data_IF_189986942014
#
_entry.id   IF_189986942014
#
_cell.length_a   1.000
_cell.length_b   1.000
_cell.length_c   1.000
_cell.angle_alpha   90.00
_cell.angle_beta   90.00
_cell.angle_gamma   90.00
#
_symmetry.space_group_name_H-M   'P 1'
#
loop_
_entity.id
_entity.type
_entity.pdbx_description
1 polymer ?
2 non-polymer ?
3 water ?
#
# COMPACT_ATOMS: atom_id res chain seq x y z
N UNK A 14 -28.98 -11.01 -10.02
CA UNK A 14 -30.06 -12.05 -9.99
C UNK A 14 -29.58 -13.38 -9.41
N UNK A 15 -30.51 -14.23 -8.88
CA UNK A 15 -30.21 -15.55 -8.28
C UNK A 15 -29.08 -16.33 -8.96
N UNK A 16 -29.22 -16.56 -10.26
CA UNK A 16 -28.23 -17.28 -11.05
C UNK A 16 -26.95 -16.45 -11.26
N UNK A 17 -27.12 -15.17 -11.57
CA UNK A 17 -25.99 -14.28 -11.84
C UNK A 17 -25.10 -14.13 -10.59
N UNK A 18 -25.72 -14.08 -9.41
CA UNK A 18 -25.01 -14.07 -8.13
C UNK A 18 -24.23 -15.36 -7.83
N UNK A 19 -24.88 -16.52 -7.90
CA UNK A 19 -24.20 -17.80 -7.71
C UNK A 19 -22.94 -17.90 -8.56
N UNK A 20 -23.04 -17.43 -9.82
CA UNK A 20 -21.93 -17.46 -10.78
C UNK A 20 -20.76 -16.53 -10.35
N UNK A 21 -21.11 -15.31 -9.97
CA UNK A 21 -20.16 -14.34 -9.49
C UNK A 21 -19.46 -14.82 -8.22
N UNK A 22 -20.16 -15.56 -7.36
CA UNK A 22 -19.55 -16.23 -6.21
C UNK A 22 -18.45 -17.25 -6.61
N UNK A 23 -18.67 -17.97 -7.71
CA UNK A 23 -17.65 -18.87 -8.22
C UNK A 23 -16.43 -18.11 -8.75
N UNK A 24 -16.70 -16.95 -9.36
CA UNK A 24 -15.65 -16.14 -9.98
C UNK A 24 -14.77 -15.47 -8.91
N UNK A 25 -15.42 -14.96 -7.87
CA UNK A 25 -14.74 -14.46 -6.66
C UNK A 25 -13.87 -15.56 -6.02
N UNK A 26 -14.44 -16.77 -5.87
CA UNK A 26 -13.74 -17.95 -5.38
C UNK A 26 -12.48 -18.27 -6.20
N UNK A 27 -12.61 -18.36 -7.53
CA UNK A 27 -11.46 -18.67 -8.40
C UNK A 27 -10.35 -17.67 -8.21
N UNK A 28 -10.75 -16.42 -8.05
CA UNK A 28 -9.83 -15.30 -7.95
C UNK A 28 -8.98 -15.35 -6.66
N UNK A 29 -9.63 -15.60 -5.52
CA UNK A 29 -8.93 -15.75 -4.24
C UNK A 29 -7.93 -16.92 -4.32
N UNK A 30 -8.39 -18.01 -4.89
CA UNK A 30 -7.62 -19.27 -4.91
C UNK A 30 -6.40 -19.29 -5.87
N UNK A 31 -6.60 -18.78 -7.09
CA UNK A 31 -5.55 -18.78 -8.09
C UNK A 31 -5.14 -17.46 -8.69
N UNK A 32 -5.66 -16.34 -8.19
CA UNK A 32 -5.33 -15.02 -8.77
C UNK A 32 -5.92 -14.81 -10.17
N UNK A 33 -5.47 -13.75 -10.83
CA UNK A 33 -6.01 -13.34 -12.11
C UNK A 33 -5.94 -14.48 -13.11
N UNK A 34 -4.82 -15.20 -13.07
CA UNK A 34 -4.49 -16.32 -13.97
C UNK A 34 -5.55 -17.41 -14.01
N UNK A 35 -6.17 -17.67 -12.85
CA UNK A 35 -7.13 -18.76 -12.67
C UNK A 35 -8.55 -18.37 -13.09
N UNK A 36 -8.76 -17.07 -13.24
CA UNK A 36 -10.04 -16.54 -13.63
C UNK A 36 -10.09 -16.50 -15.15
N UNK A 37 -10.35 -17.65 -15.77
CA UNK A 37 -10.48 -17.74 -17.23
C UNK A 37 -11.92 -18.06 -17.62
N UNK A 38 -12.35 -17.55 -18.77
CA UNK A 38 -13.69 -17.80 -19.27
C UNK A 38 -14.10 -19.30 -19.20
N UNK A 39 -13.16 -20.19 -19.54
CA UNK A 39 -13.33 -21.65 -19.40
C UNK A 39 -13.24 -22.17 -17.96
N UNK A 40 -12.41 -21.55 -17.14
CA UNK A 40 -12.29 -21.94 -15.75
C UNK A 40 -13.64 -21.71 -15.11
N UNK A 41 -14.18 -20.51 -15.34
CA UNK A 41 -15.47 -20.12 -14.76
C UNK A 41 -16.69 -20.84 -15.39
N UNK A 42 -16.58 -21.23 -16.65
CA UNK A 42 -17.60 -22.12 -17.24
C UNK A 42 -17.65 -23.46 -16.48
N UNK A 43 -16.47 -24.03 -16.20
CA UNK A 43 -16.30 -25.28 -15.47
C UNK A 43 -16.81 -25.17 -14.03
N UNK A 44 -16.31 -24.15 -13.30
CA UNK A 44 -16.67 -23.92 -11.89
C UNK A 44 -18.19 -23.68 -11.63
N UNK A 45 -18.84 -22.88 -12.48
CA UNK A 45 -20.23 -22.46 -12.27
C UNK A 45 -21.29 -23.12 -13.17
N UNK A 46 -20.90 -24.09 -13.99
CA UNK A 46 -21.83 -24.79 -14.89
C UNK A 46 -22.56 -23.86 -15.87
N UNK A 47 -21.83 -22.90 -16.44
CA UNK A 47 -22.44 -22.02 -17.42
C UNK A 47 -21.71 -22.04 -18.78
N UNK A 48 -22.32 -21.39 -19.77
CA UNK A 48 -21.77 -21.29 -21.09
C UNK A 48 -20.75 -20.16 -21.13
N UNK A 49 -19.83 -20.21 -22.09
CA UNK A 49 -18.88 -19.13 -22.29
C UNK A 49 -19.58 -17.99 -23.04
N UNK A 50 -20.54 -18.34 -23.91
CA UNK A 50 -21.37 -17.36 -24.61
C UNK A 50 -22.58 -16.89 -23.78
N UNK A 51 -22.93 -17.67 -22.76
CA UNK A 51 -23.80 -17.21 -21.68
C UNK A 51 -23.13 -16.12 -20.83
N UNK A 52 -21.85 -16.30 -20.52
CA UNK A 52 -21.08 -15.26 -19.83
C UNK A 52 -21.10 -13.92 -20.57
N UNK A 53 -21.16 -13.99 -21.90
CA UNK A 53 -21.23 -12.81 -22.76
C UNK A 53 -22.51 -11.98 -22.59
N UNK A 54 -23.67 -12.62 -22.60
CA UNK A 54 -24.95 -11.88 -22.50
C UNK A 54 -25.29 -11.48 -21.05
N UNK A 55 -24.61 -12.07 -20.08
CA UNK A 55 -24.75 -11.65 -18.68
C UNK A 55 -23.97 -10.36 -18.36
N UNK A 56 -22.69 -10.33 -18.78
CA UNK A 56 -21.73 -9.30 -18.33
C UNK A 56 -20.98 -8.57 -19.47
N UNK A 57 -21.49 -8.66 -20.69
CA UNK A 57 -20.80 -8.05 -21.83
C UNK A 57 -19.59 -8.87 -22.24
N UNK A 58 -18.39 -8.32 -22.01
CA UNK A 58 -17.14 -9.01 -22.33
C UNK A 58 -16.35 -9.40 -21.07
N UNK A 59 -15.10 -9.81 -21.24
CA UNK A 59 -14.21 -10.08 -20.12
C UNK A 59 -14.17 -8.87 -19.17
N UNK A 60 -13.92 -7.69 -19.73
CA UNK A 60 -13.80 -6.46 -18.93
C UNK A 60 -15.07 -6.10 -18.16
N UNK A 61 -16.22 -6.45 -18.72
CA UNK A 61 -17.51 -6.25 -18.04
C UNK A 61 -17.74 -7.26 -16.93
N UNK A 62 -17.18 -8.46 -17.08
CA UNK A 62 -17.34 -9.51 -16.07
C UNK A 62 -16.59 -9.11 -14.81
N UNK A 63 -15.37 -8.62 -15.01
CA UNK A 63 -14.51 -8.17 -13.91
C UNK A 63 -15.16 -7.06 -13.09
N UNK A 64 -15.86 -6.16 -13.79
CA UNK A 64 -16.57 -5.04 -13.17
C UNK A 64 -17.78 -5.49 -12.35
N UNK A 65 -18.50 -6.50 -12.84
CA UNK A 65 -19.68 -7.01 -12.14
C UNK A 65 -19.27 -7.74 -10.87
N UNK A 67 -16.53 -6.89 -9.10
CA UNK A 67 -16.23 -5.76 -8.21
C UNK A 67 -17.51 -5.12 -7.63
N UNK A 68 -18.53 -4.87 -8.46
CA UNK A 68 -19.75 -4.23 -7.96
C UNK A 68 -20.71 -5.20 -7.25
N UNK A 69 -20.61 -6.50 -7.55
CA UNK A 69 -21.33 -7.55 -6.81
C UNK A 69 -20.76 -7.64 -5.40
N UNK A 70 -19.43 -7.61 -5.27
CA UNK A 70 -18.83 -7.70 -3.95
C UNK A 70 -19.11 -6.44 -3.11
N UNK A 71 -18.82 -5.27 -3.71
CA UNK A 71 -19.10 -3.96 -3.11
C UNK A 71 -20.53 -3.90 -2.52
N UNK A 72 -21.44 -4.75 -3.03
CA UNK A 72 -22.84 -4.85 -2.57
C UNK A 72 -23.04 -5.59 -1.24
N UNK A 73 -22.12 -6.50 -0.92
CA UNK A 73 -22.29 -7.39 0.21
C UNK A 73 -21.52 -6.88 1.42
N UNK A 74 -20.89 -5.72 1.31
CA UNK A 74 -20.03 -5.25 2.39
C UNK A 74 -20.81 -4.70 3.60
N UNK A 75 -20.20 -4.84 4.78
CA UNK A 75 -20.71 -4.30 6.04
C UNK A 75 -21.12 -2.83 5.92
N UNK A 76 -22.37 -2.55 6.28
CA UNK A 76 -22.87 -1.17 6.37
C UNK A 76 -22.55 -0.62 7.76
N UNK A 77 -21.86 0.52 7.77
CA UNK A 77 -21.41 1.12 9.02
C UNK A 77 -22.41 2.10 9.62
N UNK A 78 -22.38 2.21 10.95
CA UNK A 78 -23.32 3.00 11.71
C UNK A 78 -23.05 4.50 11.58
N UNK A 79 -24.07 5.24 11.20
CA UNK A 79 -24.01 6.71 11.16
C UNK A 79 -23.44 7.22 12.49
N UNK A 80 -22.31 7.91 12.41
CA UNK A 80 -21.65 8.49 13.59
C UNK A 80 -22.55 9.54 14.22
N UNK A 81 -22.80 9.37 15.52
CA UNK A 81 -23.73 10.25 16.25
C UNK A 81 -23.24 11.68 16.29
N UNK A 82 -24.18 12.62 16.21
CA UNK A 82 -23.85 14.05 16.21
C UNK A 82 -22.76 14.39 17.23
N UNK A 83 -22.91 13.92 18.46
CA UNK A 83 -21.95 14.26 19.52
C UNK A 83 -21.50 13.08 20.41
N UNK A 84 -20.27 13.17 20.91
CA UNK A 84 -19.67 12.07 21.68
C UNK A 84 -18.91 12.60 22.89
N UNK A 85 -18.71 11.73 23.88
CA UNK A 85 -17.79 11.98 24.97
C UNK A 85 -16.40 11.59 24.49
N UNK A 86 -15.37 11.98 25.24
CA UNK A 86 -14.01 11.66 24.90
C UNK A 86 -13.72 10.13 24.91
N UNK A 87 -14.16 9.40 25.97
CA UNK A 87 -14.04 7.91 25.95
C UNK A 87 -14.77 7.24 24.76
N UNK A 88 -16.00 7.69 24.46
CA UNK A 88 -16.73 7.22 23.29
C UNK A 88 -15.93 7.49 22.00
N UNK A 89 -15.36 8.68 21.90
CA UNK A 89 -14.58 9.04 20.73
C UNK A 89 -13.40 8.08 20.58
N UNK A 90 -12.63 7.91 21.67
CA UNK A 90 -11.44 7.08 21.66
C UNK A 90 -11.80 5.64 21.28
N UNK A 91 -12.86 5.15 21.91
CA UNK A 91 -13.36 3.80 21.66
C UNK A 91 -13.78 3.59 20.23
N UNK A 92 -14.60 4.51 19.70
CA UNK A 92 -15.04 4.47 18.30
C UNK A 92 -13.86 4.48 17.32
N UNK A 93 -12.86 5.28 17.63
CA UNK A 93 -11.69 5.36 16.75
C UNK A 93 -10.89 4.08 16.77
N UNK A 94 -10.76 3.43 17.93
CA UNK A 94 -10.08 2.13 17.94
C UNK A 94 -10.87 1.08 17.15
N UNK A 95 -12.20 1.02 17.35
CA UNK A 95 -13.03 0.04 16.65
C UNK A 95 -12.92 0.28 15.13
N UNK A 96 -12.99 1.55 14.74
CA UNK A 96 -12.76 1.89 13.36
C UNK A 96 -11.41 1.32 12.82
N UNK A 97 -10.32 1.64 13.50
CA UNK A 97 -8.98 1.24 13.00
C UNK A 97 -8.88 -0.28 12.79
N UNK A 98 -9.41 -1.04 13.75
CA UNK A 98 -9.41 -2.49 13.71
C UNK A 98 -10.31 -3.01 12.56
N UNK A 99 -11.52 -2.47 12.44
CA UNK A 99 -12.39 -2.70 11.28
C UNK A 99 -11.66 -2.41 9.93
N UNK A 100 -10.98 -1.29 9.83
CA UNK A 100 -10.20 -0.97 8.60
C UNK A 100 -9.17 -2.08 8.24
N UNK A 101 -8.36 -2.45 9.22
CA UNK A 101 -7.34 -3.47 9.04
C UNK A 101 -7.96 -4.79 8.56
N UNK A 102 -9.05 -5.16 9.25
CA UNK A 102 -9.80 -6.34 8.98
C UNK A 102 -10.40 -6.30 7.58
N UNK A 103 -10.98 -5.18 7.17
CA UNK A 103 -11.49 -5.05 5.77
C UNK A 103 -10.30 -5.20 4.78
N UNK A 104 -9.19 -4.51 5.01
CA UNK A 104 -8.06 -4.66 4.05
C UNK A 104 -7.51 -6.07 3.93
N UNK A 105 -7.46 -6.79 5.06
CA UNK A 105 -6.93 -8.15 5.18
C UNK A 105 -7.88 -9.22 4.64
N UNK A 106 -9.10 -8.84 4.25
CA UNK A 106 -10.11 -9.79 3.71
C UNK A 106 -9.66 -10.43 2.39
N UNK A 107 -9.92 -11.73 2.25
CA UNK A 107 -9.36 -12.48 1.12
C UNK A 107 -9.92 -11.98 -0.22
N UNK A 108 -11.22 -11.72 -0.23
CA UNK A 108 -11.89 -11.26 -1.46
C UNK A 108 -11.41 -9.84 -1.81
N UNK A 109 -11.35 -8.98 -0.79
CA UNK A 109 -10.92 -7.60 -1.01
C UNK A 109 -9.49 -7.64 -1.56
N UNK A 110 -8.61 -8.44 -0.95
CA UNK A 110 -7.23 -8.53 -1.47
C UNK A 110 -7.20 -8.99 -2.91
N UNK A 111 -8.00 -10.02 -3.22
CA UNK A 111 -8.02 -10.64 -4.54
C UNK A 111 -8.59 -9.65 -5.58
N UNK A 112 -9.62 -8.90 -5.23
CA UNK A 112 -10.14 -7.91 -6.19
C UNK A 112 -9.14 -6.76 -6.45
N UNK A 113 -8.55 -6.27 -5.37
CA UNK A 113 -7.46 -5.29 -5.47
C UNK A 113 -6.29 -5.77 -6.30
N UNK A 114 -5.82 -7.00 -6.03
CA UNK A 114 -4.81 -7.62 -6.89
C UNK A 114 -5.25 -7.63 -8.35
N UNK A 115 -6.50 -8.01 -8.59
CA UNK A 115 -6.99 -8.11 -9.98
C UNK A 115 -6.91 -6.76 -10.68
N UNK A 116 -7.50 -5.74 -10.03
CA UNK A 116 -7.53 -4.35 -10.52
C UNK A 116 -6.16 -3.71 -10.67
N UNK A 117 -5.22 -4.05 -9.77
CA UNK A 117 -3.84 -3.61 -9.89
C UNK A 117 -3.09 -4.17 -11.13
N UNK A 118 -3.23 -5.47 -11.37
CA UNK A 118 -2.68 -6.09 -12.55
C UNK A 118 -3.25 -5.55 -13.85
N UNK A 119 -4.47 -5.00 -13.83
CA UNK A 119 -5.09 -4.47 -15.06
C UNK A 119 -4.65 -3.03 -15.34
N UNK A 120 -4.35 -2.29 -14.27
CA UNK A 120 -4.18 -0.84 -14.27
C UNK A 120 -3.13 -0.30 -15.24
N UNK A 121 -2.03 -1.03 -15.36
CA UNK A 121 -0.97 -0.71 -16.32
C UNK A 121 -1.49 -0.86 -17.76
N UNK A 122 -2.07 0.23 -18.28
CA UNK A 122 -2.95 0.24 -19.47
C UNK A 122 -4.12 -0.75 -19.38
N UNK A 126 -10.09 0.68 -16.48
CA UNK A 126 -11.34 1.16 -15.88
C UNK A 126 -11.60 0.49 -14.54
N UNK A 127 -11.15 -0.74 -14.38
CA UNK A 127 -11.37 -1.49 -13.15
C UNK A 127 -10.80 -0.79 -11.88
N UNK A 128 -9.64 -0.14 -12.03
CA UNK A 128 -8.99 0.58 -10.94
C UNK A 128 -9.86 1.69 -10.37
N UNK A 129 -10.58 2.40 -11.25
CA UNK A 129 -11.44 3.54 -10.85
C UNK A 129 -12.61 3.07 -10.00
N UNK A 130 -13.06 1.85 -10.26
CA UNK A 130 -14.19 1.28 -9.51
C UNK A 130 -13.81 1.04 -8.05
N UNK A 131 -12.60 0.55 -7.80
CA UNK A 131 -12.14 0.40 -6.42
C UNK A 131 -11.76 1.75 -5.85
N UNK A 132 -11.14 2.58 -6.69
CA UNK A 132 -10.74 3.92 -6.31
C UNK A 132 -11.98 4.78 -5.92
N UNK A 133 -13.04 4.71 -6.73
CA UNK A 133 -14.19 5.60 -6.56
C UNK A 133 -15.22 5.04 -5.60
N UNK A 134 -15.37 3.72 -5.52
CA UNK A 134 -16.53 3.11 -4.85
C UNK A 134 -16.13 2.09 -3.80
N UNK A 135 -14.89 1.60 -3.93
CA UNK A 135 -14.33 0.52 -3.11
C UNK A 135 -14.22 0.77 -1.62
N UNK A 136 -14.09 2.02 -1.20
CA UNK A 136 -13.86 2.26 0.21
C UNK A 136 -14.76 3.32 0.83
N UNK A 137 -15.85 3.61 0.12
CA UNK A 137 -16.73 4.72 0.42
C UNK A 137 -17.39 4.64 1.80
N UNK A 138 -17.73 3.43 2.22
CA UNK A 138 -18.46 3.21 3.48
C UNK A 138 -17.50 3.36 4.67
N UNK A 139 -16.34 2.75 4.54
CA UNK A 139 -15.23 2.98 5.45
C UNK A 139 -14.90 4.48 5.56
N UNK A 140 -14.78 5.16 4.42
CA UNK A 140 -14.35 6.56 4.41
C UNK A 140 -15.41 7.46 5.05
N UNK A 141 -16.68 7.17 4.80
CA UNK A 141 -17.77 7.98 5.37
C UNK A 141 -17.83 7.76 6.89
N UNK A 142 -17.60 6.51 7.33
CA UNK A 142 -17.48 6.19 8.75
C UNK A 142 -16.42 7.11 9.40
N UNK A 143 -15.21 7.10 8.84
CA UNK A 143 -14.08 7.78 9.40
C UNK A 143 -14.30 9.29 9.49
N UNK A 144 -14.83 9.89 8.42
CA UNK A 144 -15.11 11.33 8.38
C UNK A 144 -16.21 11.69 9.36
N UNK A 145 -17.24 10.85 9.43
CA UNK A 145 -18.32 11.00 10.41
C UNK A 145 -17.81 11.07 11.84
N UNK A 146 -16.95 10.11 12.18
CA UNK A 146 -16.24 10.07 13.46
C UNK A 146 -15.34 11.29 13.74
N UNK A 147 -14.56 11.68 12.75
CA UNK A 147 -13.64 12.79 12.86
C UNK A 147 -14.43 14.09 13.01
N UNK A 148 -15.51 14.22 12.26
CA UNK A 148 -16.42 15.35 12.42
C UNK A 148 -17.07 15.40 13.81
N UNK A 149 -17.61 14.26 14.28
CA UNK A 149 -18.14 14.16 15.65
C UNK A 149 -17.12 14.56 16.75
N UNK A 150 -15.86 14.10 16.61
CA UNK A 150 -14.76 14.52 17.46
C UNK A 150 -14.46 16.01 17.44
N UNK A 151 -14.40 16.59 16.24
CA UNK A 151 -14.26 18.06 16.09
C UNK A 151 -15.44 18.81 16.76
N UNK A 152 -16.68 18.47 16.39
CA UNK A 152 -17.88 19.14 16.96
C UNK A 152 -17.85 19.17 18.48
N UNK A 153 -17.28 18.13 19.08
CA UNK A 153 -17.39 17.93 20.48
C UNK A 153 -16.25 18.58 21.20
N UNK A 154 -15.42 19.30 20.45
CA UNK A 154 -14.29 20.03 20.99
C UNK A 154 -13.06 19.18 21.26
N UNK A 155 -13.07 17.92 20.79
CA UNK A 155 -11.95 16.99 21.12
C UNK A 155 -10.83 16.90 20.07
N UNK A 156 -11.10 17.34 18.85
CA UNK A 156 -10.13 17.31 17.73
C UNK A 156 -10.01 18.67 17.08
N UNK A 157 -8.77 19.02 16.75
CA UNK A 157 -8.51 20.26 16.06
C UNK A 157 -7.68 19.93 14.82
N UNK A 158 -8.05 20.50 13.67
CA UNK A 158 -7.25 20.34 12.43
C UNK A 158 -7.62 21.44 11.44
N UNK A 159 -6.64 21.79 10.59
CA UNK A 159 -6.85 22.68 9.45
C UNK A 159 -7.73 22.07 8.37
N UNK A 160 -7.56 20.77 8.14
CA UNK A 160 -8.21 20.13 7.03
C UNK A 160 -8.61 18.72 7.45
N UNK A 161 -9.90 18.43 7.42
CA UNK A 161 -10.44 17.18 7.88
C UNK A 161 -9.95 15.96 7.08
N UNK A 162 -9.78 16.11 5.76
CA UNK A 162 -9.31 15.01 4.89
C UNK A 162 -7.86 14.63 5.19
N UNK A 163 -7.06 15.63 5.55
CA UNK A 163 -5.68 15.47 5.92
C UNK A 163 -5.55 14.75 7.28
N UNK A 164 -6.45 15.08 8.20
CA UNK A 164 -6.55 14.35 9.45
C UNK A 164 -6.86 12.90 9.16
N UNK A 165 -7.81 12.62 8.27
CA UNK A 165 -8.13 11.21 7.91
C UNK A 165 -6.97 10.55 7.19
N UNK A 166 -6.34 11.29 6.28
CA UNK A 166 -5.11 10.84 5.61
C UNK A 166 -4.02 10.33 6.59
N UNK A 167 -3.73 11.15 7.61
CA UNK A 167 -2.78 10.83 8.65
C UNK A 167 -3.23 9.58 9.43
N UNK A 168 -4.47 9.54 9.85
CA UNK A 168 -5.02 8.42 10.61
C UNK A 168 -4.88 7.15 9.81
N UNK A 169 -5.18 7.23 8.52
CA UNK A 169 -5.18 6.03 7.70
C UNK A 169 -3.76 5.51 7.59
N UNK A 170 -2.81 6.41 7.33
CA UNK A 170 -1.39 5.99 7.19
C UNK A 170 -0.87 5.42 8.51
N UNK A 171 -1.27 6.04 9.61
CA UNK A 171 -0.91 5.52 10.95
C UNK A 171 -1.46 4.13 11.26
N UNK A 172 -2.71 3.87 10.91
CA UNK A 172 -3.27 2.54 11.10
C UNK A 172 -2.57 1.48 10.22
N UNK A 173 -2.45 1.78 8.92
CA UNK A 173 -2.16 0.80 7.88
C UNK A 173 -0.65 0.79 7.50
N UNK A 174 0.02 1.94 7.60
CA UNK A 174 1.36 2.11 6.97
C UNK A 174 1.48 1.34 5.65
N UNK A 175 2.47 0.48 5.48
CA UNK A 175 2.58 -0.27 4.21
C UNK A 175 1.88 -1.64 4.26
N UNK A 176 1.05 -1.89 5.27
CA UNK A 176 0.56 -3.25 5.44
C UNK A 176 -0.34 -3.72 4.30
N UNK A 177 -1.10 -2.81 3.67
CA UNK A 177 -2.01 -3.22 2.60
C UNK A 177 -1.21 -3.71 1.37
N UNK A 178 -0.26 -2.90 0.91
CA UNK A 178 0.76 -3.33 -0.07
C UNK A 178 1.44 -4.69 0.29
N UNK A 179 1.99 -4.84 1.50
CA UNK A 179 2.55 -6.15 1.87
C UNK A 179 1.60 -7.34 1.71
N UNK A 181 -1.08 -7.53 -0.16
CA UNK A 181 -1.36 -7.65 -1.58
C UNK A 181 -0.31 -8.43 -2.31
N UNK A 182 0.93 -8.28 -1.85
CA UNK A 182 2.09 -9.00 -2.36
C UNK A 182 2.06 -10.43 -1.80
N UNK A 183 1.22 -10.69 -0.80
CA UNK A 183 1.07 -12.10 -0.38
C UNK A 183 1.49 -12.33 1.04
N UNK A 184 1.94 -11.28 1.73
CA UNK A 184 2.29 -11.46 3.13
C UNK A 184 1.05 -11.62 3.99
N UNK A 185 1.00 -12.66 4.80
CA UNK A 185 -0.07 -12.83 5.78
C UNK A 185 0.13 -11.82 6.92
N UNK A 186 -0.97 -11.23 7.45
CA UNK A 186 -0.76 -10.18 8.47
C UNK A 186 -0.38 -10.80 9.82
N UNK A 187 0.28 -10.02 10.67
CA UNK A 187 0.43 -10.43 12.06
C UNK A 187 -0.98 -10.36 12.70
N UNK A 188 -1.21 -11.24 13.66
CA UNK A 188 -2.49 -11.26 14.34
C UNK A 188 -2.43 -10.29 15.54
N UNK A 189 -2.28 -9.00 15.27
CA UNK A 189 -2.27 -8.02 16.36
C UNK A 189 -3.00 -6.72 15.97
N UNK A 190 -4.14 -6.87 15.30
CA UNK A 190 -4.90 -5.71 14.85
C UNK A 190 -5.35 -4.84 16.01
N UNK A 191 -5.70 -5.49 17.11
CA UNK A 191 -6.13 -4.81 18.30
C UNK A 191 -5.07 -3.86 18.83
N UNK A 192 -3.84 -4.35 18.96
CA UNK A 192 -2.73 -3.54 19.45
C UNK A 192 -2.40 -2.43 18.45
N UNK A 193 -2.45 -2.75 17.16
CA UNK A 193 -2.19 -1.76 16.14
C UNK A 193 -3.18 -0.61 16.17
N UNK A 194 -4.48 -0.95 16.33
CA UNK A 194 -5.51 0.09 16.43
C UNK A 194 -5.38 1.06 17.62
N UNK A 195 -5.11 0.51 18.82
CA UNK A 195 -4.77 1.27 20.01
C UNK A 195 -3.59 2.23 19.77
N UNK A 196 -2.52 1.72 19.20
CA UNK A 196 -1.32 2.53 18.89
C UNK A 196 -1.63 3.66 17.92
N UNK A 197 -2.40 3.34 16.87
CA UNK A 197 -2.75 4.35 15.86
C UNK A 197 -3.69 5.48 16.44
N UNK A 198 -4.57 5.11 17.37
CA UNK A 198 -5.44 6.04 18.07
C UNK A 198 -4.67 6.95 19.00
N UNK A 199 -3.71 6.39 19.77
CA UNK A 199 -2.79 7.21 20.61
C UNK A 199 -2.04 8.26 19.76
N UNK A 200 -1.45 7.82 18.64
CA UNK A 200 -0.76 8.72 17.71
C UNK A 200 -1.72 9.82 17.10
N UNK A 201 -2.85 9.39 16.56
CA UNK A 201 -3.86 10.31 16.02
C UNK A 201 -4.30 11.40 17.03
N UNK A 202 -4.45 11.03 18.29
CA UNK A 202 -4.89 11.94 19.34
C UNK A 202 -3.78 12.89 19.79
N UNK A 203 -2.54 12.43 19.75
CA UNK A 203 -1.39 13.29 19.92
C UNK A 203 -1.37 14.38 18.84
N UNK A 204 -1.64 14.00 17.59
CA UNK A 204 -1.56 14.93 16.48
C UNK A 204 -2.69 15.95 16.48
N UNK A 205 -3.91 15.47 16.66
CA UNK A 205 -5.10 16.29 16.48
C UNK A 205 -5.96 16.41 17.74
N UNK A 206 -5.51 15.87 18.86
CA UNK A 206 -6.30 15.96 20.07
C UNK A 206 -6.15 17.33 20.72
N UNK A 207 -7.27 17.91 21.16
CA UNK A 207 -7.24 19.17 21.88
C UNK A 207 -6.97 18.88 23.35
N UNK A 208 -6.58 19.91 24.09
CA UNK A 208 -6.44 19.85 25.53
C UNK A 208 -7.65 19.20 26.25
N UNK A 209 -8.86 19.49 25.80
CA UNK A 209 -10.11 18.87 26.33
C UNK A 209 -10.10 17.33 26.25
N UNK A 210 -9.74 16.77 25.08
CA UNK A 210 -9.76 15.32 24.92
C UNK A 210 -8.75 14.64 25.85
N UNK A 211 -7.57 15.23 26.02
CA UNK A 211 -6.51 14.65 26.84
C UNK A 211 -6.80 14.75 28.34
N UNK A 212 -7.27 15.92 28.79
CA UNK A 212 -7.55 16.06 30.21
C UNK A 212 -8.84 15.31 30.61
N UNK A 213 -9.75 15.09 29.67
CA UNK A 213 -10.93 14.27 29.94
C UNK A 213 -10.64 12.77 29.92
N UNK A 214 -9.86 12.30 28.95
CA UNK A 214 -9.37 10.91 28.94
C UNK A 214 -8.48 10.63 30.13
N UNK A 215 -7.91 11.69 30.71
CA UNK A 215 -7.08 11.58 31.91
C UNK A 215 -7.85 11.66 33.23
N UNK A 216 -9.18 11.55 33.18
CA UNK A 216 -10.03 11.55 34.37
C UNK A 216 -9.77 12.67 35.37
N UNK B 13 27.63 -6.25 -9.92
CA UNK B 13 27.62 -6.56 -11.38
C UNK B 13 28.56 -5.66 -12.17
N UNK B 14 29.01 -6.14 -13.32
CA UNK B 14 29.79 -5.35 -14.26
C UNK B 14 28.90 -4.27 -14.90
N UNK B 15 29.52 -3.25 -15.54
CA UNK B 15 28.80 -2.30 -16.40
C UNK B 15 27.97 -2.95 -17.53
N UNK B 16 28.46 -4.06 -18.09
CA UNK B 16 27.71 -4.77 -19.13
C UNK B 16 26.60 -5.64 -18.54
N UNK B 17 26.87 -6.26 -17.40
CA UNK B 17 25.83 -7.03 -16.69
C UNK B 17 24.73 -6.07 -16.34
N UNK B 18 25.15 -4.87 -15.90
CA UNK B 18 24.26 -3.77 -15.56
C UNK B 18 23.38 -3.32 -16.73
N UNK B 19 23.98 -3.24 -17.93
CA UNK B 19 23.26 -2.90 -19.17
C UNK B 19 22.10 -3.85 -19.47
N UNK B 20 22.37 -5.13 -19.24
CA UNK B 20 21.41 -6.23 -19.46
C UNK B 20 20.22 -6.16 -18.50
N UNK B 21 20.52 -5.96 -17.22
CA UNK B 21 19.47 -5.83 -16.23
C UNK B 21 18.61 -4.62 -16.57
N UNK B 22 19.25 -3.57 -17.05
CA UNK B 22 18.53 -2.36 -17.44
C UNK B 22 17.54 -2.64 -18.59
N UNK B 23 17.98 -3.44 -19.56
CA UNK B 23 17.14 -3.95 -20.65
C UNK B 23 15.97 -4.77 -20.16
N UNK B 24 16.25 -5.71 -19.24
CA UNK B 24 15.22 -6.52 -18.61
C UNK B 24 14.13 -5.68 -17.92
N UNK B 25 14.56 -4.66 -17.14
CA UNK B 25 13.63 -3.75 -16.47
C UNK B 25 12.78 -3.01 -17.49
N UNK B 26 13.46 -2.47 -18.51
CA UNK B 26 12.79 -1.73 -19.58
C UNK B 26 11.77 -2.58 -20.35
N UNK B 27 12.10 -3.86 -20.56
CA UNK B 27 11.16 -4.78 -21.17
C UNK B 27 9.87 -4.89 -20.38
N UNK B 28 10.02 -4.98 -19.07
CA UNK B 28 8.90 -5.15 -18.14
C UNK B 28 8.04 -3.90 -18.03
N UNK B 29 8.70 -2.74 -17.89
CA UNK B 29 8.01 -1.45 -17.87
C UNK B 29 7.23 -1.26 -19.18
N UNK B 30 7.91 -1.45 -20.31
CA UNK B 30 7.33 -1.26 -21.64
C UNK B 30 6.32 -2.34 -22.04
N UNK B 31 6.72 -3.60 -22.05
CA UNK B 31 5.85 -4.67 -22.56
C UNK B 31 5.27 -5.66 -21.55
N UNK B 32 5.34 -5.33 -20.28
CA UNK B 32 4.78 -6.22 -19.25
C UNK B 32 5.46 -7.59 -19.14
N UNK B 33 4.80 -8.48 -18.42
CA UNK B 33 5.29 -9.85 -18.20
C UNK B 33 5.49 -10.70 -19.46
N UNK B 34 4.59 -10.54 -20.43
CA UNK B 34 4.67 -11.25 -21.73
C UNK B 34 6.06 -11.06 -22.38
N UNK B 35 6.56 -9.82 -22.30
CA UNK B 35 7.84 -9.40 -22.86
C UNK B 35 9.05 -9.89 -22.06
N UNK B 36 8.91 -9.98 -20.75
CA UNK B 36 10.02 -10.43 -19.91
C UNK B 36 10.21 -11.95 -20.01
N UNK B 37 10.94 -12.38 -21.03
CA UNK B 37 11.37 -13.78 -21.21
C UNK B 37 12.87 -13.82 -21.46
N UNK B 38 13.49 -14.99 -21.27
CA UNK B 38 14.90 -15.17 -21.51
C UNK B 38 15.27 -14.82 -22.96
N UNK B 39 14.37 -15.19 -23.86
CA UNK B 39 14.58 -15.02 -25.29
C UNK B 39 14.43 -13.58 -25.67
N UNK B 40 13.33 -12.96 -25.25
CA UNK B 40 13.15 -11.50 -25.39
C UNK B 40 14.31 -10.69 -24.82
N UNK B 41 14.85 -11.12 -23.67
CA UNK B 41 16.03 -10.48 -23.04
C UNK B 41 17.31 -10.72 -23.85
N UNK B 42 17.54 -11.96 -24.26
CA UNK B 42 18.66 -12.28 -25.14
C UNK B 42 18.65 -11.40 -26.39
N UNK B 43 17.46 -11.20 -26.96
CA UNK B 43 17.27 -10.42 -28.18
C UNK B 43 17.45 -8.92 -27.92
N UNK B 44 16.80 -8.42 -26.88
CA UNK B 44 16.85 -7.01 -26.53
C UNK B 44 18.27 -6.52 -26.17
N UNK B 45 19.00 -7.37 -25.45
CA UNK B 45 20.30 -7.05 -24.88
C UNK B 45 21.45 -7.58 -25.75
N UNK B 46 21.11 -8.25 -26.85
CA UNK B 46 22.14 -8.84 -27.75
C UNK B 46 23.17 -9.66 -26.96
N UNK B 47 22.65 -10.50 -26.08
CA UNK B 47 23.41 -11.33 -25.15
C UNK B 47 23.04 -12.79 -25.43
N UNK B 48 23.99 -13.74 -25.38
CA UNK B 48 23.58 -15.14 -25.59
C UNK B 48 22.56 -15.53 -24.51
N UNK B 49 21.61 -16.41 -24.85
CA UNK B 49 20.72 -16.96 -23.85
C UNK B 49 21.61 -17.57 -22.80
N UNK B 50 22.74 -18.10 -23.26
CA UNK B 50 23.68 -18.86 -22.45
C UNK B 50 24.36 -18.06 -21.35
N UNK B 51 24.73 -16.81 -21.63
CA UNK B 51 25.38 -15.95 -20.63
C UNK B 51 24.41 -15.51 -19.52
N UNK B 52 23.15 -15.33 -19.91
CA UNK B 52 22.10 -14.93 -18.99
C UNK B 52 21.97 -16.00 -17.95
N UNK B 53 22.01 -17.25 -18.42
CA UNK B 53 21.86 -18.42 -17.56
C UNK B 53 23.02 -18.61 -16.58
N UNK B 54 24.23 -18.19 -16.96
CA UNK B 54 25.36 -18.35 -16.06
C UNK B 54 25.51 -17.16 -15.11
N UNK B 55 25.07 -15.99 -15.58
CA UNK B 55 25.15 -14.76 -14.79
C UNK B 55 24.12 -14.68 -13.65
N UNK B 56 22.90 -15.13 -13.95
CA UNK B 56 21.76 -14.90 -13.09
C UNK B 56 21.12 -16.21 -12.63
N UNK B 57 21.49 -17.31 -13.27
CA UNK B 57 20.82 -18.59 -13.10
C UNK B 57 19.48 -18.58 -13.81
N UNK B 58 18.50 -19.23 -13.20
CA UNK B 58 17.15 -19.33 -13.75
C UNK B 58 16.40 -18.00 -13.75
N UNK B 59 15.08 -18.08 -13.93
CA UNK B 59 14.20 -16.93 -14.03
C UNK B 59 14.19 -16.19 -12.70
N UNK B 60 14.19 -16.96 -11.60
CA UNK B 60 14.21 -16.38 -10.26
C UNK B 60 15.47 -15.58 -9.94
N UNK B 61 16.62 -16.06 -10.42
CA UNK B 61 17.89 -15.35 -10.23
C UNK B 61 17.93 -14.02 -10.96
N UNK B 62 17.28 -13.97 -12.11
CA UNK B 62 17.22 -12.81 -12.94
C UNK B 62 16.36 -11.74 -12.30
N UNK B 63 15.16 -12.16 -11.90
CA UNK B 63 14.24 -11.31 -11.15
C UNK B 63 14.93 -10.76 -9.90
N UNK B 64 15.51 -11.63 -9.06
CA UNK B 64 16.35 -11.17 -7.97
C UNK B 64 17.37 -10.08 -8.37
N UNK B 65 18.22 -10.38 -9.35
CA UNK B 65 19.26 -9.45 -9.84
C UNK B 65 18.64 -8.13 -10.32
N UNK B 67 15.92 -6.74 -9.23
CA UNK B 67 15.61 -5.99 -8.01
C UNK B 67 16.85 -5.37 -7.34
N UNK B 68 17.92 -6.14 -7.18
CA UNK B 68 19.16 -5.55 -6.65
C UNK B 68 19.70 -4.47 -7.61
N UNK B 69 19.61 -4.69 -8.90
CA UNK B 69 20.06 -3.63 -9.82
C UNK B 69 19.26 -2.34 -9.59
N UNK B 70 17.93 -2.45 -9.54
CA UNK B 70 17.13 -1.29 -9.32
C UNK B 70 17.46 -0.64 -7.94
N UNK B 71 17.95 -1.43 -6.97
CA UNK B 71 18.44 -0.90 -5.63
C UNK B 71 19.63 0.04 -5.83
N UNK B 72 20.59 -0.38 -6.66
CA UNK B 72 21.77 0.41 -7.03
C UNK B 72 21.51 1.90 -7.22
N UNK B 73 20.34 2.24 -7.77
CA UNK B 73 20.01 3.64 -8.11
C UNK B 73 19.60 4.50 -6.91
N UNK B 74 19.25 3.87 -5.80
CA UNK B 74 18.92 4.58 -4.57
C UNK B 74 20.21 5.17 -3.96
N UNK B 82 28.33 12.10 11.46
CA UNK B 82 27.61 11.25 12.42
C UNK B 82 26.37 11.90 13.02
N UNK B 83 26.60 13.02 13.69
CA UNK B 83 25.54 13.71 14.41
C UNK B 83 25.03 14.93 13.63
N UNK B 84 23.75 15.24 13.79
CA UNK B 84 23.09 16.29 13.00
C UNK B 84 22.63 17.44 13.88
N UNK B 85 22.39 18.60 13.28
CA UNK B 85 21.67 19.63 13.98
C UNK B 85 20.19 19.34 13.82
N UNK B 86 19.36 20.09 14.54
CA UNK B 86 17.91 19.97 14.38
C UNK B 86 17.40 20.35 12.99
N UNK B 87 17.82 21.53 12.45
CA UNK B 87 17.58 21.87 11.04
C UNK B 87 18.09 20.85 10.03
N UNK B 88 19.27 20.27 10.23
CA UNK B 88 19.74 19.17 9.36
C UNK B 88 18.82 17.97 9.46
N UNK B 89 18.45 17.60 10.67
CA UNK B 89 17.54 16.46 10.85
C UNK B 89 16.23 16.65 10.11
N UNK B 90 15.60 17.78 10.33
CA UNK B 90 14.30 18.09 9.72
C UNK B 90 14.45 18.03 8.21
N UNK B 91 15.51 18.65 7.70
CA UNK B 91 15.81 18.68 6.29
C UNK B 91 16.14 17.31 5.63
N UNK B 92 16.96 16.49 6.29
CA UNK B 92 17.24 15.11 5.81
C UNK B 92 15.98 14.28 5.77
N UNK B 93 15.15 14.42 6.81
CA UNK B 93 13.90 13.70 6.89
C UNK B 93 12.96 14.12 5.76
N UNK B 94 12.93 15.42 5.44
CA UNK B 94 12.08 15.91 4.34
C UNK B 94 12.63 15.38 3.01
N UNK B 95 13.95 15.34 2.88
CA UNK B 95 14.54 14.86 1.61
C UNK B 95 14.22 13.37 1.47
N UNK B 96 14.38 12.62 2.55
CA UNK B 96 13.97 11.20 2.55
C UNK B 96 12.55 10.98 2.05
N UNK B 97 11.59 11.74 2.60
CA UNK B 97 10.17 11.53 2.28
C UNK B 97 9.87 11.81 0.83
N UNK B 98 10.47 12.90 0.30
CA UNK B 98 10.35 13.28 -1.11
C UNK B 98 10.91 12.18 -2.03
N UNK B 99 12.10 11.67 -1.69
CA UNK B 99 12.77 10.60 -2.43
C UNK B 99 11.96 9.34 -2.41
N UNK B 100 11.44 8.95 -1.23
CA UNK B 100 10.50 7.83 -1.11
C UNK B 100 9.29 7.94 -2.08
N UNK B 101 8.62 9.07 -2.04
CA UNK B 101 7.46 9.27 -2.92
C UNK B 101 7.84 9.20 -4.38
N UNK B 102 9.00 9.76 -4.73
CA UNK B 102 9.52 9.69 -6.10
C UNK B 102 9.75 8.24 -6.53
N UNK B 103 10.36 7.44 -5.66
CA UNK B 103 10.49 5.98 -5.90
C UNK B 103 9.13 5.25 -6.09
N UNK B 104 8.18 5.48 -5.20
CA UNK B 104 6.92 4.77 -5.29
C UNK B 104 6.11 5.17 -6.54
N UNK B 105 6.21 6.44 -6.92
CA UNK B 105 5.57 6.99 -8.11
C UNK B 105 6.29 6.65 -9.41
N UNK B 106 7.47 6.04 -9.30
CA UNK B 106 8.31 5.80 -10.48
C UNK B 106 7.78 4.63 -11.29
N UNK B 107 8.03 4.63 -12.60
CA UNK B 107 7.43 3.58 -13.46
C UNK B 107 8.01 2.16 -13.26
N UNK B 108 9.28 2.06 -12.86
CA UNK B 108 9.91 0.76 -12.57
C UNK B 108 9.27 0.13 -11.33
N UNK B 109 9.19 0.91 -10.27
CA UNK B 109 8.56 0.45 -9.04
C UNK B 109 7.06 0.09 -9.23
N UNK B 110 6.35 0.93 -9.96
CA UNK B 110 4.96 0.64 -10.25
C UNK B 110 4.78 -0.68 -11.06
N UNK B 111 5.64 -0.89 -12.06
CA UNK B 111 5.67 -2.10 -12.89
C UNK B 111 6.08 -3.36 -12.12
N UNK B 112 7.10 -3.27 -11.28
CA UNK B 112 7.52 -4.42 -10.50
C UNK B 112 6.39 -4.84 -9.54
N UNK B 113 5.78 -3.85 -8.88
CA UNK B 113 4.78 -4.12 -7.88
C UNK B 113 3.46 -4.54 -8.52
N UNK B 114 3.06 -3.88 -9.59
CA UNK B 114 1.89 -4.33 -10.37
C UNK B 114 2.04 -5.76 -10.88
N UNK B 115 3.21 -6.11 -11.36
CA UNK B 115 3.41 -7.48 -11.82
C UNK B 115 3.29 -8.45 -10.62
N UNK B 116 3.99 -8.15 -9.52
CA UNK B 116 4.03 -9.09 -8.42
C UNK B 116 2.63 -9.22 -7.80
N UNK B 117 1.94 -8.09 -7.67
CA UNK B 117 0.61 -8.08 -7.09
C UNK B 117 -0.42 -8.68 -8.04
N UNK B 118 -0.31 -8.35 -9.32
CA UNK B 118 -1.32 -8.72 -10.31
C UNK B 118 -1.37 -10.23 -10.45
N UNK B 119 -0.25 -10.87 -10.12
CA UNK B 119 -0.13 -12.31 -10.34
C UNK B 119 -0.30 -13.08 -9.05
N UNK B 120 -0.34 -12.36 -7.93
CA UNK B 120 -0.53 -13.01 -6.64
C UNK B 120 -1.92 -13.64 -6.47
N UNK B 121 -1.96 -14.72 -5.71
CA UNK B 121 -3.21 -15.21 -5.13
C UNK B 121 -3.12 -14.96 -3.64
N UNK B 122 -4.13 -15.41 -2.90
CA UNK B 122 -4.03 -15.52 -1.45
C UNK B 122 -2.63 -15.95 -0.98
N UNK B 123 -1.98 -16.80 -1.78
CA UNK B 123 -0.67 -17.40 -1.50
C UNK B 123 0.51 -16.56 -2.01
N UNK B 124 0.25 -15.36 -2.50
CA UNK B 124 1.34 -14.50 -3.03
C UNK B 124 1.83 -14.92 -4.38
N UNK B 125 3.08 -14.59 -4.68
CA UNK B 125 3.78 -14.99 -5.89
C UNK B 125 5.27 -14.96 -5.57
N UNK B 126 6.07 -15.58 -6.40
CA UNK B 126 7.52 -15.60 -6.21
C UNK B 126 8.17 -14.19 -6.25
N UNK B 127 7.78 -13.41 -7.26
CA UNK B 127 8.18 -12.01 -7.35
C UNK B 127 7.74 -11.24 -6.11
N UNK B 128 6.54 -11.51 -5.65
CA UNK B 128 6.05 -10.96 -4.40
C UNK B 128 6.99 -11.23 -3.24
N UNK B 129 7.47 -12.48 -3.12
CA UNK B 129 8.44 -12.88 -2.10
C UNK B 129 9.71 -12.01 -2.17
N UNK B 130 10.23 -11.88 -3.39
CA UNK B 130 11.43 -11.10 -3.65
C UNK B 130 11.27 -9.64 -3.26
N UNK B 131 10.19 -8.98 -3.65
CA UNK B 131 9.95 -7.58 -3.24
C UNK B 131 9.74 -7.37 -1.71
N UNK B 132 9.02 -8.30 -1.07
CA UNK B 132 8.82 -8.25 0.40
C UNK B 132 10.19 -8.34 1.10
N UNK B 133 11.10 -9.11 0.50
CA UNK B 133 12.44 -9.33 1.02
C UNK B 133 13.39 -8.19 0.73
N UNK B 134 13.52 -7.81 -0.54
CA UNK B 134 14.62 -6.91 -0.96
C UNK B 134 14.25 -5.61 -1.70
N UNK B 135 12.96 -5.39 -1.92
CA UNK B 135 12.49 -4.36 -2.84
C UNK B 135 12.72 -2.94 -2.34
N UNK B 136 12.87 -2.78 -1.04
CA UNK B 136 13.07 -1.43 -0.53
C UNK B 136 14.24 -1.39 0.42
N UNK B 137 15.23 -2.25 0.21
CA UNK B 137 16.30 -2.39 1.18
C UNK B 137 17.12 -1.10 1.44
N UNK B 138 17.60 -0.46 0.39
CA UNK B 138 18.40 0.73 0.52
C UNK B 138 17.61 1.91 1.08
N UNK B 139 16.37 2.12 0.64
CA UNK B 139 15.46 3.08 1.29
C UNK B 139 15.31 2.83 2.82
N UNK B 140 14.98 1.61 3.17
CA UNK B 140 14.75 1.28 4.57
C UNK B 140 16.00 1.50 5.45
N UNK B 141 17.18 1.15 4.92
CA UNK B 141 18.47 1.42 5.57
C UNK B 141 18.70 2.92 5.73
N UNK B 142 18.38 3.70 4.71
CA UNK B 142 18.56 5.14 4.82
C UNK B 142 17.66 5.73 5.95
N UNK B 143 16.40 5.28 6.01
CA UNK B 143 15.44 5.67 7.05
C UNK B 143 15.94 5.29 8.46
N UNK B 144 16.37 4.04 8.61
CA UNK B 144 16.97 3.57 9.87
C UNK B 144 18.15 4.45 10.32
N UNK B 145 19.08 4.71 9.40
CA UNK B 145 20.24 5.51 9.71
C UNK B 145 19.84 6.89 10.20
N UNK B 146 18.93 7.52 9.47
CA UNK B 146 18.48 8.88 9.78
C UNK B 146 17.73 8.93 11.13
N UNK B 147 16.86 7.95 11.36
CA UNK B 147 16.05 7.95 12.56
C UNK B 147 16.93 7.63 13.79
N UNK B 148 17.92 6.75 13.64
CA UNK B 148 18.83 6.50 14.75
C UNK B 148 19.70 7.68 15.08
N UNK B 149 20.26 8.35 14.05
CA UNK B 149 21.04 9.59 14.29
C UNK B 149 20.24 10.65 15.05
N UNK B 150 18.98 10.85 14.64
CA UNK B 150 18.05 11.76 15.28
C UNK B 150 17.88 11.41 16.75
N UNK B 151 17.61 10.14 17.04
CA UNK B 151 17.59 9.64 18.43
C UNK B 151 18.92 9.85 19.18
N UNK B 152 20.04 9.52 18.54
CA UNK B 152 21.36 9.67 19.16
C UNK B 152 21.67 11.10 19.52
N UNK B 153 21.29 12.02 18.63
CA UNK B 153 21.47 13.47 18.81
C UNK B 153 20.50 14.08 19.84
N UNK B 154 19.72 13.23 20.53
CA UNK B 154 18.69 13.68 21.48
C UNK B 154 17.46 14.39 20.91
N UNK B 155 17.24 14.29 19.59
CA UNK B 155 16.15 14.99 18.91
C UNK B 155 14.86 14.15 18.82
N UNK B 156 15.00 12.83 18.92
CA UNK B 156 13.90 11.94 18.71
C UNK B 156 13.91 10.96 19.87
N UNK B 157 12.73 10.56 20.29
CA UNK B 157 12.59 9.58 21.34
C UNK B 157 11.57 8.52 20.88
N UNK B 158 11.96 7.26 20.98
CA UNK B 158 11.04 6.19 20.65
C UNK B 158 11.60 4.94 21.29
N UNK B 159 10.70 4.01 21.59
CA UNK B 159 11.08 2.73 22.13
C UNK B 159 11.68 1.82 21.07
N UNK B 160 11.14 1.89 19.87
CA UNK B 160 11.53 0.98 18.81
C UNK B 160 11.64 1.70 17.46
N UNK B 161 12.82 1.65 16.86
CA UNK B 161 13.05 2.29 15.57
C UNK B 161 12.14 1.81 14.41
N UNK B 162 11.85 0.53 14.37
CA UNK B 162 10.94 -0.08 13.39
C UNK B 162 9.53 0.57 13.45
N UNK B 163 9.07 0.78 14.66
CA UNK B 163 7.74 1.36 14.93
C UNK B 163 7.74 2.85 14.51
N UNK B 164 8.81 3.56 14.89
CA UNK B 164 8.97 4.96 14.52
C UNK B 164 8.95 5.07 13.00
N UNK B 165 9.62 4.15 12.31
CA UNK B 165 9.71 4.20 10.85
C UNK B 165 8.37 3.81 10.24
N UNK B 166 7.74 2.82 10.83
CA UNK B 166 6.38 2.44 10.39
C UNK B 166 5.43 3.69 10.37
N UNK B 167 5.42 4.45 11.47
CA UNK B 167 4.65 5.69 11.57
C UNK B 167 5.03 6.72 10.52
N UNK B 168 6.33 6.96 10.37
CA UNK B 168 6.83 7.93 9.38
C UNK B 168 6.39 7.54 7.97
N UNK B 169 6.60 6.27 7.62
CA UNK B 169 6.17 5.80 6.31
C UNK B 169 4.66 6.02 6.07
N UNK B 170 3.86 5.65 7.05
CA UNK B 170 2.42 5.87 6.95
C UNK B 170 2.03 7.33 6.78
N UNK B 171 2.70 8.20 7.54
CA UNK B 171 2.49 9.63 7.40
C UNK B 171 2.84 10.19 6.03
N UNK B 172 3.96 9.73 5.46
CA UNK B 172 4.42 10.25 4.18
C UNK B 172 3.46 9.74 3.06
N UNK B 173 3.19 8.43 3.08
CA UNK B 173 2.52 7.71 1.99
C UNK B 173 1.02 7.57 2.13
N UNK B 174 0.55 7.29 3.36
CA UNK B 174 -0.84 6.93 3.55
C UNK B 174 -1.27 5.89 2.48
N UNK B 175 -2.38 6.11 1.77
CA UNK B 175 -2.82 5.11 0.84
C UNK B 175 -2.40 5.42 -0.58
N UNK B 176 -1.44 6.33 -0.76
CA UNK B 176 -1.03 6.78 -2.08
C UNK B 176 -0.41 5.69 -2.94
N UNK B 177 0.39 4.82 -2.32
CA UNK B 177 1.00 3.70 -3.08
C UNK B 177 -0.06 2.80 -3.71
N UNK B 178 -1.02 2.33 -2.91
CA UNK B 178 -2.13 1.53 -3.44
C UNK B 178 -2.91 2.28 -4.52
N UNK B 179 -3.15 3.57 -4.29
CA UNK B 179 -3.96 4.36 -5.22
C UNK B 179 -3.26 4.48 -6.55
N UNK B 181 -0.87 2.38 -7.61
CA UNK B 181 -0.88 1.00 -8.12
C UNK B 181 -2.16 0.74 -8.91
N UNK B 182 -3.25 1.35 -8.46
CA UNK B 182 -4.54 1.18 -9.12
C UNK B 182 -4.77 2.15 -10.27
N UNK B 183 -3.88 3.09 -10.50
CA UNK B 183 -3.92 3.90 -11.71
C UNK B 183 -4.10 5.36 -11.49
N UNK B 184 -4.19 5.77 -10.24
CA UNK B 184 -4.29 7.17 -9.92
C UNK B 184 -2.95 7.88 -10.18
N UNK B 185 -3.03 9.05 -10.82
CA UNK B 185 -1.87 9.91 -11.05
C UNK B 185 -1.46 10.57 -9.74
N UNK B 186 -0.15 10.59 -9.45
CA UNK B 186 0.33 11.06 -8.16
C UNK B 186 -0.12 12.47 -7.76
N UNK B 187 -0.12 12.69 -6.44
CA UNK B 187 -0.02 14.00 -5.84
C UNK B 187 1.34 14.54 -6.28
N UNK B 189 2.38 17.57 -5.77
CA UNK B 189 3.40 18.29 -4.99
C UNK B 189 4.03 17.42 -3.90
N UNK B 190 5.06 16.64 -4.24
CA UNK B 190 5.70 15.77 -3.26
C UNK B 190 6.44 16.50 -2.16
N UNK B 191 6.93 17.69 -2.50
CA UNK B 191 7.67 18.52 -1.57
C UNK B 191 6.77 18.99 -0.38
N UNK B 192 5.61 19.51 -0.70
CA UNK B 192 4.63 19.86 0.30
C UNK B 192 4.29 18.68 1.21
N UNK B 193 3.99 17.54 0.61
CA UNK B 193 3.74 16.30 1.34
C UNK B 193 4.86 15.90 2.29
N UNK B 194 6.10 15.95 1.81
CA UNK B 194 7.27 15.57 2.60
C UNK B 194 7.39 16.48 3.86
N UNK B 195 7.21 17.78 3.65
CA UNK B 195 7.08 18.80 4.71
C UNK B 195 6.04 18.44 5.76
N UNK B 196 4.82 18.15 5.31
CA UNK B 196 3.69 17.88 6.21
C UNK B 196 3.99 16.65 7.05
N UNK B 197 4.55 15.62 6.41
CA UNK B 197 4.83 14.35 7.08
C UNK B 197 5.92 14.48 8.14
N UNK B 198 6.91 15.30 7.85
CA UNK B 198 7.99 15.51 8.80
C UNK B 198 7.49 16.33 10.03
N UNK B 199 6.64 17.33 9.81
CA UNK B 199 6.01 18.04 10.94
C UNK B 199 5.23 17.04 11.81
N UNK B 200 4.43 16.17 11.19
CA UNK B 200 3.67 15.19 12.02
C UNK B 200 4.60 14.21 12.74
N UNK B 201 5.65 13.78 12.06
CA UNK B 201 6.59 12.85 12.62
C UNK B 201 7.34 13.44 13.81
N UNK B 202 7.76 14.70 13.69
CA UNK B 202 8.37 15.41 14.84
C UNK B 202 7.42 15.73 15.95
N UNK B 203 6.11 15.85 15.68
CA UNK B 203 5.15 15.98 16.78
C UNK B 203 5.10 14.66 17.59
N UNK B 204 5.12 13.52 16.91
CA UNK B 204 4.98 12.21 17.55
C UNK B 204 6.26 11.77 18.26
N UNK B 205 7.41 11.97 17.61
CA UNK B 205 8.72 11.44 18.09
C UNK B 205 9.75 12.50 18.45
N UNK B 206 9.41 13.75 18.14
CA UNK B 206 10.29 14.86 18.40
C UNK B 206 10.39 15.21 19.86
N UNK B 207 11.61 15.46 20.27
CA UNK B 207 11.98 15.74 21.63
C UNK B 207 11.82 17.26 21.91
N UNK B 208 11.66 17.64 23.18
CA UNK B 208 11.71 19.06 23.54
C UNK B 208 12.94 19.79 22.97
N UNK B 209 14.09 19.12 22.97
CA UNK B 209 15.29 19.66 22.33
C UNK B 209 15.15 19.98 20.82
N UNK B 210 14.43 19.15 20.05
CA UNK B 210 14.28 19.42 18.62
C UNK B 210 13.32 20.58 18.40
N UNK B 211 12.23 20.61 19.16
CA UNK B 211 11.26 21.67 19.01
C UNK B 211 11.81 23.02 19.47
N UNK B 212 12.58 23.03 20.57
CA UNK B 212 13.05 24.32 21.05
C UNK B 212 14.19 24.83 20.18
N UNK B 213 14.97 23.92 19.61
CA UNK B 213 16.01 24.27 18.64
C UNK B 213 15.50 24.73 17.27
N UNK B 214 14.33 24.27 16.83
CA UNK B 214 13.82 24.58 15.48
C UNK B 214 13.13 25.93 15.42
#
# INVERSE_FOLDING_TARGET
>A
GHXASDPITTQEFSPRQNAVLDQALRLLVEGGEKALTTSGLARAANCSKESLYKWFGDRDGLLAAXITFQQSKVRTFEKAGDRVSAPQLADHLEVFAHDLLDVLAGDVSLALNRLAIGQASRDGSKLGDLLLERGRRQIDRRARGLIEAGRRSGYLRFDDAEEAYRSFYGLIVSDLHVRXLLGEAPDKDFSARAKKAVVAFLTLYGTEKVHSELGGKVAGS
>B
GHXASDPITTQEFSPRQNAVLDQALRLLVEGGEKALTTSGLARAANCSKESLYKWFGDRDGLLAAXITFQQSKVRTFEKAGDRVSAPQLADHLEVFAHDLLDVLAGDVSLALNRLAIGQASRDGSKLGDLLLERGRRQIDRRARGLIEAGRRSGYLRFDDAEEAYRSFYGLIVSDLHVRXLLGEAPDKDFSARAKKAVVAFLTLYGTEKVHSELGGKVAGS
#
